data_IF_778553497957
#
_entry.id   IF_778553497957
#
_cell.length_a   1.000
_cell.length_b   1.000
_cell.length_c   1.000
_cell.angle_alpha   90.00
_cell.angle_beta   90.00
_cell.angle_gamma   90.00
#
_symmetry.space_group_name_H-M   'P 1'
#
loop_
_entity.id
_entity.type
_entity.pdbx_description
1 polymer ?
#
# COMPACT_ATOMS: atom_id res chain seq x y z
N UNK A 1 -14.01 -3.75 16.80
CA UNK A 1 -13.55 -5.16 17.03
C UNK A 1 -11.66 -4.62 16.43
N UNK A 2 -10.35 -5.46 16.75
CA UNK A 2 -9.29 -5.40 16.43
C UNK A 2 -9.52 -6.07 15.58
N UNK A 3 -8.42 -6.16 14.29
CA UNK A 3 -7.84 -7.98 13.86
C UNK A 3 -8.41 -8.96 14.67
N UNK A 4 -6.83 -8.89 15.89
CA UNK A 4 -6.42 -10.09 16.96
C UNK A 4 -7.81 -10.73 17.52
N UNK A 5 -8.73 -9.99 18.15
CA UNK A 5 -9.43 -10.40 18.64
C UNK A 5 -10.61 -10.99 17.96
N UNK A 6 -10.72 -10.42 16.60
CA UNK A 6 -11.64 -10.75 16.10
C UNK A 6 -11.19 -12.41 15.31
N UNK A 7 -10.26 -12.35 15.41
CA UNK A 7 -9.53 -13.76 14.88
C UNK A 7 -9.44 -14.64 16.35
N UNK A 8 -8.90 -14.43 16.99
CA UNK A 8 -9.19 -14.78 18.47
C UNK A 8 -10.36 -15.97 18.42
N UNK A 9 -11.31 -14.87 18.24
CA UNK A 9 -12.89 -15.50 18.43
C UNK A 9 -13.23 -16.01 17.80
N UNK A 10 -12.48 -16.29 16.69
CA UNK A 10 -13.08 -17.37 15.18
C UNK A 10 -11.90 -18.71 15.02
N UNK A 11 -10.92 -18.65 15.29
CA UNK A 11 -9.85 -19.55 14.76
C UNK A 11 -8.71 -19.37 16.30
N UNK A 12 -9.24 -19.35 18.18
CA UNK A 12 -8.56 -19.10 18.37
C UNK A 12 -7.21 -18.56 18.64
N UNK A 13 -6.59 -18.43 19.76
CA UNK A 13 -5.53 -17.02 19.73
C UNK A 13 -4.36 -17.70 19.52
N UNK A 14 -3.88 -18.68 19.27
CA UNK A 14 -2.29 -19.64 18.80
C UNK A 14 -2.68 -19.08 17.10
N UNK A 15 -3.70 -19.93 16.46
CA UNK A 15 -3.84 -19.14 15.24
C UNK A 15 -3.60 -17.68 14.70
N UNK A 16 -4.36 -17.01 15.78
CA UNK A 16 -4.50 -15.57 15.49
C UNK A 16 -2.97 -14.94 16.01
N UNK A 17 -2.16 -15.27 16.86
CA UNK A 17 -0.85 -15.44 17.01
C UNK A 17 0.40 -15.46 16.56
N UNK A 18 0.27 -16.82 15.66
CA UNK A 18 1.49 -17.49 14.89
C UNK A 18 1.00 -17.79 12.84
N UNK A 19 -0.56 -16.95 13.39
CA UNK A 19 -0.74 -17.76 11.97
C UNK A 19 -1.18 -16.63 11.22
N UNK A 20 -2.00 -15.61 11.49
CA UNK A 20 -2.73 -14.57 11.07
C UNK A 20 -2.06 -13.33 11.02
N UNK A 21 -2.01 -13.11 12.69
CA UNK A 21 -0.63 -12.22 12.66
C UNK A 21 0.51 -11.53 11.84
N UNK A 22 1.44 -12.44 12.10
CA UNK A 22 2.43 -12.43 11.14
C UNK A 22 2.34 -12.15 9.52
N UNK A 23 0.91 -12.42 9.28
CA UNK A 23 0.65 -12.22 7.74
C UNK A 23 0.35 -10.96 7.36
N UNK A 24 -0.63 -9.91 8.31
CA UNK A 24 -0.99 -9.67 8.94
C UNK A 24 -0.03 -8.19 8.99
N UNK A 25 0.88 -8.31 9.81
CA UNK A 25 2.39 -7.58 10.56
C UNK A 25 2.87 -7.49 8.77
N UNK A 26 3.21 -8.20 8.46
CA UNK A 26 3.85 -8.40 7.00
C UNK A 26 3.26 -8.07 5.93
N UNK A 27 1.42 -7.41 5.84
CA UNK A 27 0.85 -7.18 4.88
C UNK A 27 0.84 -5.70 4.99
N UNK A 28 0.81 -5.30 6.28
CA UNK A 28 0.36 -3.75 7.18
C UNK A 28 1.43 -3.21 7.74
N UNK A 29 2.58 -3.91 7.66
CA UNK A 29 3.95 -3.34 9.10
C UNK A 29 3.50 -2.99 10.01
N UNK A 30 1.91 -3.42 10.50
CA UNK A 30 1.27 -3.01 11.95
C UNK A 30 0.94 -3.99 13.28
N UNK A 31 1.01 -3.89 14.48
CA UNK A 31 0.24 -4.69 15.08
C UNK A 31 -1.30 -4.98 14.66
N UNK A 32 -1.36 -6.12 14.63
CA UNK A 32 -2.70 -6.72 14.48
C UNK A 32 -4.01 -6.52 15.74
N UNK A 33 -3.21 -5.62 17.30
CA UNK A 33 -4.34 -5.45 17.93
C UNK A 33 -4.54 -3.38 17.59
N UNK A 34 -4.21 -3.15 16.50
CA UNK A 34 -3.96 -1.79 16.23
C UNK A 34 -4.98 -1.56 14.83
N UNK A 35 -5.11 -2.66 14.60
CA UNK A 35 -5.93 -2.71 12.91
C UNK A 35 -7.37 -2.91 13.43
N UNK A 36 -8.15 -2.31 12.57
CA UNK A 36 -9.88 -2.51 13.05
C UNK A 36 -9.85 -4.09 11.59
N UNK A 37 -10.51 -4.61 12.31
CA UNK A 37 -10.86 -6.13 11.35
C UNK A 37 -11.20 -5.77 9.94
N UNK A 38 -12.74 -4.79 10.48
CA UNK A 38 -12.92 -4.35 9.26
C UNK A 38 -12.40 -3.96 8.03
N UNK A 39 -11.78 -2.74 8.57
CA UNK A 39 -10.46 -3.10 7.21
C UNK A 39 -9.31 -3.82 6.41
N UNK A 40 -9.24 -4.46 7.57
CA UNK A 40 -8.20 -5.69 7.45
C UNK A 40 -8.32 -6.53 7.05
N UNK A 41 -9.29 -7.04 7.04
CA UNK A 41 -9.43 -8.45 6.68
C UNK A 41 -11.17 -8.24 6.26
N UNK A 42 -11.77 -7.53 5.26
CA UNK A 42 -12.73 -7.14 4.34
C UNK A 42 -13.81 -8.26 4.03
N UNK A 43 -13.28 -9.23 3.97
CA UNK A 43 -13.86 -10.42 3.16
C UNK A 43 -14.51 -10.97 4.54
N UNK A 44 -13.62 -11.62 5.23
CA UNK A 44 -14.15 -12.31 6.44
C UNK A 44 -14.84 -11.64 7.23
N UNK A 45 -14.68 -10.28 7.72
CA UNK A 45 -15.71 -9.51 8.08
C UNK A 45 -17.26 -9.66 7.65
N UNK A 46 -17.40 -9.36 6.55
CA UNK A 46 -18.15 -9.20 5.50
C UNK A 46 -18.79 -10.63 5.84
N UNK A 47 -18.51 -11.80 5.02
CA UNK A 47 -18.37 -13.00 5.75
C UNK A 47 -19.31 -13.48 7.01
N UNK A 48 -18.74 -13.12 8.19
CA UNK A 48 -19.38 -12.81 9.22
C UNK A 48 -20.34 -12.16 9.79
N UNK A 49 -20.82 -11.12 8.65
CA UNK A 49 -22.12 -10.04 8.96
C UNK A 49 -23.02 -10.93 7.76
N UNK A 50 -23.02 -11.75 7.26
CA UNK A 50 -24.12 -11.85 6.46
C UNK A 50 -24.54 -13.79 6.96
N UNK A 51 -23.31 -14.56 7.24
CA UNK A 51 -23.22 -15.98 8.48
C UNK A 51 -23.46 -16.03 9.53
N UNK A 52 -23.03 -15.03 10.41
CA UNK A 52 -22.51 -15.20 11.86
C UNK A 52 -21.30 -16.65 12.12
N UNK A 53 -21.48 -16.94 11.18
CA UNK A 53 -19.75 -17.79 11.51
C UNK A 53 -19.06 -18.10 10.19
N UNK A 54 -17.84 -17.96 10.57
CA UNK A 54 -17.07 -18.20 9.40
C UNK A 54 -16.40 -19.60 9.10
N UNK A 55 -16.89 -20.51 9.74
CA UNK A 55 -17.16 -21.92 9.75
C UNK A 55 -18.09 -22.18 8.39
N UNK A 56 -19.15 -21.84 8.96
CA UNK A 56 -20.51 -21.74 8.24
C UNK A 56 -20.39 -20.77 6.64
N UNK A 57 -19.77 -19.74 6.83
CA UNK A 57 -19.29 -19.40 5.56
C UNK A 57 -18.53 -19.83 4.16
N UNK A 58 -17.40 -21.12 4.88
CA UNK A 58 -16.55 -21.49 4.26
C UNK A 58 -17.34 -22.74 3.72
N UNK A 59 -18.16 -23.23 4.12
CA UNK A 59 -19.27 -24.46 3.88
C UNK A 59 -20.02 -24.27 2.79
N UNK A 60 -20.47 -22.84 2.70
CA UNK A 60 -21.56 -22.32 2.02
C UNK A 60 -20.81 -22.07 0.46
N UNK A 61 -19.45 -21.42 0.67
CA UNK A 61 -18.94 -21.07 -0.39
C UNK A 61 -18.30 -22.26 -0.90
N UNK A 62 -17.57 -23.43 -0.67
CA UNK A 62 -17.31 -24.52 -1.14
C UNK A 62 -18.35 -25.33 -1.69
N UNK A 63 -19.68 -25.06 -1.34
CA UNK A 63 -20.44 -25.80 -1.76
C UNK A 63 -21.70 -25.17 -3.04
N UNK A 64 -21.10 -23.94 -3.28
CA UNK A 64 -21.48 -24.30 -4.82
C UNK A 64 -21.68 -22.34 -4.96
N UNK A 65 -21.50 -21.98 -6.62
CA UNK A 65 -21.45 -20.78 -7.20
C UNK A 65 -23.06 -19.99 -7.10
N UNK A 66 -24.26 -20.77 -6.60
CA UNK A 66 -25.08 -19.94 -6.64
C UNK A 66 -25.24 -18.91 -5.20
N UNK A 67 -24.83 -19.21 -4.18
CA UNK A 67 -24.58 -18.33 -2.98
C UNK A 67 -23.39 -17.12 -2.88
N UNK A 68 -22.82 -17.12 -3.96
CA UNK A 68 -21.58 -16.49 -3.97
C UNK A 68 -22.45 -14.45 -4.29
N UNK A 69 -23.76 -14.82 -4.84
CA UNK A 69 -24.67 -13.65 -5.52
C UNK A 69 -25.13 -12.89 -3.97
N UNK A 70 -25.16 -13.62 -2.85
CA UNK A 70 -25.65 -13.64 -1.45
C UNK A 70 -24.68 -12.56 -0.47
N UNK A 71 -23.62 -13.41 -1.13
CA UNK A 71 -22.40 -11.97 -0.49
C UNK A 71 -22.88 -10.33 -0.97
N UNK A 72 -22.87 -9.27 0.44
CA UNK A 72 -22.72 -8.24 -0.77
C UNK A 72 -21.87 -8.11 -1.13
N UNK A 73 -21.77 -7.29 -2.35
CA UNK A 73 -20.59 -6.79 -3.06
C UNK A 73 -19.62 -6.53 -2.06
N UNK A 74 -18.25 -6.31 -2.43
CA UNK A 74 -17.37 -5.76 -1.63
C UNK A 74 -17.60 -4.49 -1.63
N UNK A 75 -17.46 -3.52 -0.84
CA UNK A 75 -17.99 -2.39 -0.70
C UNK A 75 -16.70 -1.71 -0.94
N UNK A 76 -16.14 -2.19 -2.22
CA UNK A 76 -15.85 -1.00 -3.34
C UNK A 76 -16.93 0.45 -3.21
N UNK A 77 -16.04 1.77 -2.91
CA UNK A 77 -16.55 3.12 -2.66
C UNK A 77 -17.57 3.10 -3.50
N UNK A 78 -19.06 3.06 -2.89
CA UNK A 78 -19.72 3.61 -3.99
C UNK A 78 -20.57 4.38 -3.39
N UNK A 79 -20.04 5.72 -4.93
CA UNK A 79 -20.23 6.91 -4.80
C UNK A 79 -21.62 7.01 -4.17
N UNK A 80 -21.77 7.98 -3.24
CA UNK A 80 -23.29 8.47 -2.45
C UNK A 80 -24.29 8.14 -3.57
N UNK A 81 -25.27 7.14 -3.84
CA UNK A 81 -26.69 7.63 -4.82
C UNK A 81 -26.97 8.44 -4.54
N UNK A 82 -27.20 9.17 -3.10
CA UNK A 82 -27.96 9.95 -2.74
C UNK A 82 -27.46 11.11 -2.64
N UNK A 83 -26.43 11.91 -3.13
CA UNK A 83 -25.90 13.12 -3.46
C UNK A 83 -25.72 13.48 -4.86
N UNK A 84 -26.38 12.29 -5.59
CA UNK A 84 -26.19 12.88 -6.95
C UNK A 84 -27.66 14.21 -7.98
N UNK A 85 -28.00 14.63 -6.40
CA UNK A 85 -28.35 16.12 -7.42
C UNK A 85 -27.75 17.23 -7.25
N UNK A 86 -26.51 17.19 -6.60
CA UNK A 86 -25.69 18.60 -6.81
C UNK A 86 -24.78 18.44 -7.36
N UNK A 87 -24.88 17.61 -8.47
CA UNK A 87 -23.57 17.49 -9.21
C UNK A 87 -23.71 18.46 -10.46
N UNK A 88 -23.03 19.46 -10.93
CA UNK A 88 -23.29 20.66 -11.67
C UNK A 88 -23.70 20.17 -13.18
N UNK A 89 -24.97 20.42 -13.81
CA UNK A 89 -25.38 20.17 -15.21
C UNK A 89 -24.17 20.25 -16.14
N UNK A 90 -23.16 21.02 -16.43
CA UNK A 90 -22.17 21.05 -17.71
C UNK A 90 -21.05 20.38 -17.59
N UNK A 91 -21.16 18.94 -16.88
CA UNK A 91 -20.06 17.99 -17.37
C UNK A 91 -19.92 18.30 -19.04
N UNK A 92 -18.54 18.77 -19.04
CA UNK A 92 -18.80 18.83 -20.90
C UNK A 92 -18.66 17.33 -21.15
N UNK A 93 -19.21 17.26 -22.65
CA UNK A 93 -19.36 16.07 -23.23
C UNK A 93 -18.05 15.31 -23.91
N UNK A 94 -17.05 15.95 -23.74
CA UNK A 94 -15.79 15.36 -23.69
C UNK A 94 -15.23 14.52 -22.89
N UNK A 95 -15.48 14.46 -21.58
CA UNK A 95 -15.10 13.42 -20.45
C UNK A 95 -15.70 11.91 -20.88
N UNK A 96 -16.15 11.74 -22.05
CA UNK A 96 -16.03 9.80 -22.93
C UNK A 96 -14.69 9.38 -22.08
N UNK A 97 -14.60 8.97 -20.57
CA UNK A 97 -13.24 8.46 -19.59
C UNK A 97 -14.22 7.46 -19.07
N UNK A 98 -15.35 7.13 -18.76
CA UNK A 98 -16.22 6.21 -18.13
C UNK A 98 -17.40 5.79 -18.67
N UNK A 99 -17.00 4.92 -20.17
CA UNK A 99 -17.55 4.12 -20.75
C UNK A 99 -16.74 3.21 -21.57
N UNK A 100 -16.19 2.45 -20.64
CA UNK A 100 -15.15 1.51 -21.20
C UNK A 100 -15.09 0.46 -20.32
N UNK A 101 -15.88 -0.44 -19.69
CA UNK A 101 -15.76 -1.52 -19.17
C UNK A 101 -16.82 -2.57 -18.62
N UNK A 102 -17.71 -2.54 -20.10
CA UNK A 102 -19.08 -3.55 -20.02
C UNK A 102 -19.27 -4.25 -21.73
N UNK A 103 -18.09 -4.24 -21.97
CA UNK A 103 -17.34 -4.73 -23.31
C UNK A 103 -16.45 -6.23 -23.50
N UNK A 104 -15.94 -6.04 -22.06
CA UNK A 104 -14.75 -6.87 -21.34
C UNK A 104 -15.59 -8.38 -21.34
N UNK A 105 -16.76 -8.94 -22.19
CA UNK A 105 -17.23 -10.16 -21.56
C UNK A 105 -16.37 -11.19 -22.16
N UNK A 106 -15.48 -12.02 -21.71
CA UNK A 106 -15.13 -13.36 -21.87
C UNK A 106 -13.78 -12.93 -21.95
N UNK A 107 -12.62 -12.12 -20.82
CA UNK A 107 -11.60 -12.69 -20.29
C UNK A 107 -12.17 -13.91 -19.08
N UNK A 108 -12.09 -15.28 -19.06
CA UNK A 108 -11.70 -16.10 -18.33
C UNK A 108 -10.67 -15.29 -17.29
N UNK A 109 -11.12 -15.07 -16.19
CA UNK A 109 -10.52 -14.94 -14.70
C UNK A 109 -9.54 -16.39 -14.36
N UNK A 110 -8.39 -17.06 -15.09
CA UNK A 110 -7.67 -17.88 -15.05
C UNK A 110 -7.03 -17.29 -13.94
N UNK A 111 -7.04 -15.87 -12.88
CA UNK A 111 -6.56 -15.22 -11.71
C UNK A 111 -6.05 -17.02 -10.91
N UNK A 112 -4.63 -17.21 -11.46
CA UNK A 112 -4.03 -18.46 -10.21
C UNK A 112 -3.91 -18.12 -8.73
N UNK A 113 -4.03 -16.89 -8.43
CA UNK A 113 -3.65 -16.19 -7.38
C UNK A 113 -2.74 -16.58 -6.86
N UNK A 114 -1.67 -17.21 -7.76
CA UNK A 114 -0.01 -17.22 -7.32
C UNK A 114 0.44 -15.17 -7.51
N UNK A 115 1.46 -14.88 -6.67
CA UNK A 115 2.12 -13.65 -6.80
C UNK A 115 2.65 -13.85 -8.26
N UNK A 116 2.71 -12.34 -8.66
CA UNK A 116 3.43 -12.44 -9.80
C UNK A 116 4.34 -10.87 -9.81
N UNK A 117 5.36 -10.79 -10.62
CA UNK A 117 5.85 -9.50 -11.06
C UNK A 117 6.45 -9.68 -12.82
N UNK A 118 6.89 -8.60 -13.24
CA UNK A 118 7.35 -7.90 -14.26
C UNK A 118 9.09 -8.64 -14.17
N UNK A 119 9.59 -8.82 -15.51
CA UNK A 119 11.14 -8.87 -15.14
C UNK A 119 12.09 -7.81 -14.99
N UNK A 120 11.65 -6.55 -15.37
CA UNK A 120 11.98 -5.27 -14.70
C UNK A 120 11.47 -4.96 -13.79
N UNK A 121 10.60 -5.74 -13.15
CA UNK A 121 10.19 -5.23 -11.94
C UNK A 121 8.71 -4.58 -11.95
N UNK A 122 8.05 -4.10 -10.65
CA UNK A 122 6.59 -3.71 -10.65
C UNK A 122 7.04 -1.94 -11.06
N UNK A 123 8.17 -1.40 -11.56
CA UNK A 123 8.45 -0.06 -12.12
C UNK A 123 8.18 0.04 -13.84
N UNK A 124 7.68 -1.64 -14.25
CA UNK A 124 7.55 -1.42 -15.59
C UNK A 124 5.91 -0.75 -15.64
N UNK A 125 5.23 -1.00 -14.74
CA UNK A 125 3.11 -0.76 -14.41
C UNK A 125 3.83 1.06 -15.05
N UNK A 126 4.74 1.80 -14.17
CA UNK A 126 4.46 3.27 -13.66
C UNK A 126 5.57 3.58 -15.27
N UNK A 127 6.76 2.98 -15.72
CA UNK A 127 6.86 3.30 -17.10
C UNK A 127 6.30 3.27 -18.18
N UNK A 128 5.17 1.74 -18.17
CA UNK A 128 4.51 1.81 -19.43
C UNK A 128 3.15 2.94 -19.41
N UNK A 129 2.99 3.17 -18.16
CA UNK A 129 1.80 4.33 -17.72
C UNK A 129 2.19 5.98 -18.20
N UNK A 130 3.62 5.64 -17.81
CA UNK A 130 4.06 7.25 -18.30
C UNK A 130 4.69 7.63 -20.01
N UNK A 131 5.18 6.66 -20.55
CA UNK A 131 5.19 5.98 -22.14
C UNK A 131 3.59 6.18 -22.75
N UNK A 132 2.46 6.12 -22.15
CA UNK A 132 1.66 6.20 -22.40
C UNK A 132 0.76 7.48 -22.43
N UNK A 133 0.98 8.25 -21.45
CA UNK A 133 0.54 9.32 -20.85
C UNK A 133 1.01 10.68 -21.67
N UNK A 134 2.14 10.57 -22.13
CA UNK A 134 3.56 11.52 -22.70
C UNK A 134 4.31 12.16 -20.98
N UNK A 135 5.30 11.86 -20.86
CA UNK A 135 6.60 12.40 -19.69
C UNK A 135 6.15 14.13 -19.73
N UNK A 136 6.03 14.95 -20.90
CA UNK A 136 5.19 16.63 -20.75
C UNK A 136 4.52 16.64 -19.97
N UNK A 137 3.57 15.33 -19.71
CA UNK A 137 2.08 15.79 -18.86
C UNK A 137 2.56 15.28 -17.19
N UNK A 138 3.86 15.23 -16.57
CA UNK A 138 4.45 15.08 -15.51
C UNK A 138 5.10 15.89 -15.17
N UNK A 139 4.99 16.44 -13.88
CA UNK A 139 5.70 17.78 -13.41
C UNK A 139 6.32 17.47 -12.44
N UNK A 140 7.39 16.95 -12.21
CA UNK A 140 8.09 16.18 -11.09
C UNK A 140 9.16 17.43 -10.31
N UNK A 141 9.57 17.44 -8.79
CA UNK A 141 9.99 18.24 -8.36
C UNK A 141 9.24 19.24 -7.88
N UNK A 142 7.41 19.33 -8.08
CA UNK A 142 7.32 20.43 -7.93
C UNK A 142 5.94 20.06 -7.09
N UNK A 143 6.16 20.25 -5.62
CA UNK A 143 5.42 19.66 -4.33
C UNK A 143 3.87 20.51 -4.47
N UNK A 144 2.58 20.13 -4.70
CA UNK A 144 1.62 21.00 -4.37
C UNK A 144 1.60 21.47 -2.82
N UNK A 145 1.16 22.50 -2.49
CA UNK A 145 0.98 23.13 -1.19
C UNK A 145 -0.17 23.65 -0.92
N UNK A 146 -0.75 24.26 -1.78
CA UNK A 146 -2.67 24.75 -1.73
C UNK A 146 -3.13 24.90 -3.01
N UNK A 147 -5.02 24.75 -2.57
CA UNK A 147 -5.22 24.04 -3.09
C UNK A 147 -6.51 25.58 -3.16
N UNK A 148 -6.97 26.04 -4.36
CA UNK A 148 -8.12 27.14 -4.11
C UNK A 148 -9.14 27.23 -5.07
N UNK A 149 -10.26 27.15 -4.83
CA UNK A 149 -11.89 26.67 -6.08
C UNK A 149 -12.17 28.56 -5.43
N UNK A 150 -12.28 29.13 -6.82
CA UNK A 150 -12.68 30.41 -7.37
C UNK A 150 -14.17 29.95 -7.80
N UNK A 151 -14.64 30.94 -7.63
CA UNK A 151 -16.33 31.30 -8.47
C UNK A 151 -17.53 30.22 -7.83
N UNK A 152 -18.55 30.66 -8.34
CA UNK A 152 -19.75 29.80 -8.19
C UNK A 152 -20.14 28.53 -9.45
N UNK A 153 -20.95 27.68 -8.93
CA UNK A 153 -21.37 26.60 -9.85
C UNK A 153 -20.35 26.40 -10.75
N UNK A 154 -21.33 26.85 -12.10
CA UNK A 154 -20.45 26.06 -13.56
C UNK A 154 -18.87 26.83 -13.72
N UNK A 155 -18.76 28.37 -13.61
CA UNK A 155 -17.90 28.93 -14.11
C UNK A 155 -16.59 28.94 -12.92
N UNK A 156 -16.72 28.07 -12.06
CA UNK A 156 -15.33 28.06 -10.97
C UNK A 156 -14.52 27.08 -11.61
N UNK A 157 -13.11 27.48 -10.88
CA UNK A 157 -12.03 26.67 -11.61
C UNK A 157 -11.29 26.88 -9.99
N UNK A 158 -10.11 25.60 -9.96
CA UNK A 158 -9.25 25.16 -9.15
C UNK A 158 -8.15 25.95 -9.95
N UNK A 159 -7.28 26.68 -8.65
CA UNK A 159 -5.92 27.23 -8.68
C UNK A 159 -5.25 26.79 -7.87
N UNK A 160 -3.94 25.94 -8.22
CA UNK A 160 -3.20 24.97 -7.43
C UNK A 160 -1.33 25.92 -7.36
N UNK A 161 -1.23 25.84 -6.00
CA UNK A 161 -0.15 26.43 -5.29
C UNK A 161 1.25 25.18 -5.18
N UNK A 162 2.37 25.62 -5.47
CA UNK A 162 3.60 24.25 -5.70
C UNK A 162 4.46 25.45 -4.79
N UNK A 163 5.13 24.63 -4.26
CA UNK A 163 6.58 25.08 -3.87
C UNK A 163 7.79 24.92 -4.92
N UNK A 164 8.62 26.13 -4.89
CA UNK A 164 9.50 26.01 -5.92
C UNK A 164 11.01 25.57 -5.28
N UNK A 165 11.98 24.75 -6.11
CA UNK A 165 12.83 24.59 -5.68
C UNK A 165 13.95 25.41 -4.71
N UNK A 166 13.79 26.48 -4.86
CA UNK A 166 15.02 27.33 -3.91
C UNK A 166 13.69 27.16 -2.27
N UNK A 167 12.61 26.62 -2.11
CA UNK A 167 12.08 26.53 -1.08
C UNK A 167 10.83 27.93 -0.49
N UNK A 168 11.06 29.08 -1.54
CA UNK A 168 10.24 29.68 -1.27
C UNK A 168 8.52 29.33 -1.95
N UNK A 169 7.53 29.76 -1.25
CA UNK A 169 6.27 29.83 -1.26
C UNK A 169 6.31 30.77 -3.14
N UNK A 170 6.82 30.48 -3.96
CA UNK A 170 6.72 31.11 -5.24
C UNK A 170 5.18 31.05 -5.77
N UNK A 171 4.22 31.66 -5.65
CA UNK A 171 2.97 31.42 -6.65
C UNK A 171 4.14 31.70 -8.08
N UNK A 172 4.63 30.76 -8.64
CA UNK A 172 5.35 30.49 -9.59
C UNK A 172 3.89 30.35 -11.18
N UNK A 173 3.44 31.43 -11.69
CA UNK A 173 2.81 31.84 -12.76
C UNK A 173 3.17 31.43 -13.54
N UNK A 174 3.31 29.56 -13.66
CA UNK A 174 3.25 28.93 -15.23
C UNK A 174 1.74 28.93 -15.16
N UNK A 175 2.31 30.11 -16.74
CA UNK A 175 0.34 30.38 -16.83
C UNK A 175 -0.93 29.72 -16.54
N UNK A 176 -2.01 30.34 -16.06
CA UNK A 176 -2.82 30.03 -15.67
C UNK A 176 -3.16 28.81 -16.41
N UNK A 177 -3.70 27.47 -15.40
CA UNK A 177 -4.15 26.26 -15.64
C UNK A 177 -5.27 26.49 -14.39
N UNK A 178 -6.34 27.46 -14.93
CA UNK A 178 -7.52 26.90 -14.35
C UNK A 178 -7.97 25.61 -14.47
N UNK A 179 -8.12 24.67 -13.32
CA UNK A 179 -8.67 23.28 -13.53
C UNK A 179 -10.01 23.38 -13.25
N UNK A 180 -10.86 22.39 -14.44
CA UNK A 180 -12.26 21.90 -13.94
C UNK A 180 -12.37 21.21 -12.38
N UNK A 181 -10.84 20.35 -12.11
CA UNK A 181 -11.29 19.17 -11.32
C UNK A 181 -9.90 19.24 -10.58
N UNK A 182 -9.84 18.69 -9.58
CA UNK A 182 -8.49 17.88 -8.74
C UNK A 182 -8.54 16.78 -8.81
N UNK A 183 -7.68 15.80 -7.95
CA UNK A 183 -7.69 14.86 -8.11
C UNK A 183 -6.76 14.32 -6.87
N UNK A 184 -7.34 14.05 -5.94
CA UNK A 184 -5.96 13.95 -4.90
C UNK A 184 -5.52 12.64 -4.52
N UNK A 185 -4.51 12.33 -5.02
CA UNK A 185 -4.09 10.56 -5.01
C UNK A 185 -2.57 11.14 -4.03
N UNK A 186 -2.86 12.38 -3.26
CA UNK A 186 -1.50 12.18 -2.09
C UNK A 186 -1.92 11.14 -0.97
N UNK A 187 -0.80 10.82 0.02
CA UNK A 187 -1.12 10.24 1.06
C UNK A 187 -1.55 10.99 2.42
N UNK A 188 -2.19 10.30 3.48
CA UNK A 188 -3.00 10.76 4.21
C UNK A 188 -2.22 12.43 5.05
N UNK A 189 -1.21 11.51 5.61
CA UNK A 189 -0.38 13.30 5.81
C UNK A 189 -0.02 14.16 4.76
N UNK A 190 0.69 14.04 4.00
CA UNK A 190 0.42 14.67 3.04
C UNK A 190 -0.90 15.69 2.36
N UNK A 191 -1.61 15.05 2.66
CA UNK A 191 -2.94 15.74 1.87
C UNK A 191 -3.58 17.09 3.53
N UNK A 192 -3.31 16.23 4.86
CA UNK A 192 -3.47 17.07 5.39
C UNK A 192 -2.52 18.36 5.68
N UNK A 193 -1.60 18.49 5.32
CA UNK A 193 -0.93 19.59 5.12
C UNK A 193 -0.93 20.77 4.38
N UNK A 194 -2.41 20.43 3.04
CA UNK A 194 -2.55 20.56 1.94
C UNK A 194 -3.17 21.72 2.53
N UNK A 195 -3.36 23.31 2.03
CA UNK A 195 -3.96 24.39 2.08
C UNK A 195 -5.11 24.24 1.52
N UNK A 196 -5.99 24.15 1.74
CA UNK A 196 -7.58 23.81 1.00
C UNK A 196 -8.52 25.18 1.38
N UNK A 197 -8.58 26.11 0.53
CA UNK A 197 -9.76 27.05 0.23
C UNK A 197 -11.03 27.00 -0.83
N UNK A 198 -12.36 27.63 -0.61
CA UNK A 198 -12.87 27.76 -1.63
C UNK A 198 -13.88 29.27 -0.83
N UNK A 199 -13.41 30.08 -2.39
CA UNK A 199 -14.16 31.73 -2.30
C UNK A 199 -13.41 32.43 -1.20
N UNK A 200 -12.32 32.26 -0.93
CA UNK A 200 -11.59 33.13 0.15
C UNK A 200 -11.49 32.05 1.56
N UNK A 201 -12.73 31.14 2.23
CA UNK A 201 -13.28 30.23 3.04
C UNK A 201 -11.94 29.05 3.28
N UNK A 202 -11.11 28.65 4.59
CA UNK A 202 -9.97 27.92 4.49
C UNK A 202 -11.20 26.47 4.92
N UNK A 203 -10.52 25.23 4.20
CA UNK A 203 -11.32 23.89 4.69
C UNK A 203 -10.13 23.14 5.47
N UNK A 204 -10.51 22.75 6.73
CA UNK A 204 -9.90 21.49 7.19
C UNK A 204 -10.25 20.36 7.05
N UNK A 205 -9.31 19.49 6.96
CA UNK A 205 -9.70 17.58 6.74
C UNK A 205 -9.54 16.83 8.38
N UNK A 206 -9.63 17.35 9.41
CA UNK A 206 -9.22 16.59 10.50
C UNK A 206 -9.64 15.08 10.30
N UNK A 207 -10.21 14.07 10.10
CA UNK A 207 -10.42 12.57 10.20
C UNK A 207 -9.09 12.80 9.09
N UNK A 208 -8.58 13.23 8.05
CA UNK A 208 -7.40 12.83 7.41
C UNK A 208 -5.93 12.81 8.36
N UNK A 209 -6.02 14.38 9.01
CA UNK A 209 -4.93 14.31 9.85
C UNK A 209 -4.82 13.09 10.60
N UNK A 210 -5.98 12.36 11.38
CA UNK A 210 -5.78 10.91 12.27
C UNK A 210 -5.46 10.30 11.59
N UNK A 211 -5.05 9.72 10.20
CA UNK A 211 -4.43 8.93 9.48
C UNK A 211 -2.94 8.80 10.02
N UNK A 212 -2.74 7.93 10.81
CA UNK A 212 -1.21 7.80 10.47
C UNK A 212 -0.36 6.87 9.54
N UNK A 213 0.60 6.73 9.01
CA UNK A 213 1.32 6.14 8.41
C UNK A 213 2.52 6.06 9.05
N UNK A 214 3.06 4.19 9.03
CA UNK A 214 4.05 3.62 9.77
C UNK A 214 5.32 3.72 8.77
N UNK A 215 6.37 4.07 9.52
CA UNK A 215 7.49 4.27 8.84
C UNK A 215 8.02 2.56 8.81
N UNK A 216 8.92 2.43 7.17
CA UNK A 216 9.05 1.04 6.90
C UNK A 216 10.48 1.56 6.21
N UNK A 217 11.48 0.59 6.52
CA UNK A 217 12.71 0.47 5.54
C UNK A 217 12.97 -0.84 4.84
N UNK A 218 13.27 -0.92 3.61
CA UNK A 218 13.25 -2.25 3.13
C UNK A 218 14.58 -2.60 1.91
N UNK A 219 15.07 -3.83 2.59
CA UNK A 219 16.60 -3.97 2.61
C UNK A 219 16.16 -5.14 1.58
N UNK A 220 17.43 -4.62 0.74
CA UNK A 220 17.50 -6.04 -0.60
C UNK A 220 19.17 -6.37 -0.19
N UNK A 221 19.02 -7.59 0.02
CA UNK A 221 20.43 -8.36 -0.06
C UNK A 221 20.95 -9.48 -0.92
N UNK A 222 21.89 -9.32 -1.84
CA UNK A 222 22.10 -9.94 -2.61
C UNK A 222 23.47 -11.16 -1.75
N UNK A 223 23.29 -11.91 -2.29
CA UNK A 223 24.78 -13.07 -1.15
C UNK A 223 24.50 -14.08 -2.98
N UNK A 224 26.08 -14.34 -2.79
CA UNK A 224 26.38 -15.66 -4.22
C UNK A 224 25.83 -16.93 -3.43
N UNK A 225 25.66 -17.17 -4.50
CA UNK A 225 24.43 -18.85 -4.29
C UNK A 225 24.93 -20.01 -3.30
N UNK A 226 26.51 -19.68 -3.13
CA UNK A 226 27.15 -20.70 -2.30
C UNK A 226 27.06 -20.01 -0.93
N UNK A 227 27.26 -19.18 -0.76
CA UNK A 227 26.60 -18.56 0.91
C UNK A 227 25.11 -18.23 1.33
N UNK A 228 24.62 -18.57 0.09
CA UNK A 228 22.99 -18.61 0.23
C UNK A 228 22.23 -19.96 0.21
N UNK A 229 23.07 -20.97 0.12
CA UNK A 229 22.63 -22.56 0.13
C UNK A 229 21.60 -23.06 1.44
N UNK A 230 21.76 -21.92 2.80
CA UNK A 230 20.89 -22.78 3.40
C UNK A 230 19.25 -21.78 3.51
N UNK A 231 19.11 -21.09 2.65
CA UNK A 231 18.11 -20.52 2.23
C UNK A 231 16.75 -21.84 1.97
N UNK A 232 15.72 -20.96 2.14
CA UNK A 232 14.77 -22.21 2.00
C UNK A 232 14.17 -22.10 1.04
N UNK A 233 13.82 -23.40 0.23
CA UNK A 233 13.16 -22.89 -1.10
C UNK A 233 11.40 -22.38 -0.73
N UNK A 234 11.15 -21.93 -0.23
CA UNK A 234 10.21 -21.19 0.29
C UNK A 234 9.90 -19.67 -0.14
N UNK A 235 8.92 -18.85 -0.11
CA UNK A 235 8.44 -17.64 -0.78
C UNK A 235 9.35 -16.30 0.64
N UNK A 236 9.15 -17.11 1.52
CA UNK A 236 10.05 -16.09 2.87
C UNK A 236 9.49 -16.56 3.65
N UNK A 237 9.35 -15.64 5.05
CA UNK A 237 8.74 -15.69 6.42
C UNK A 237 8.09 -14.45 6.76
N UNK A 238 7.33 -14.45 7.65
CA UNK A 238 6.86 -13.42 8.83
C UNK A 238 6.90 -13.90 10.19
N UNK A 239 7.94 -12.44 10.85
CA UNK A 239 7.79 -12.74 12.04
C UNK A 239 6.57 -12.29 13.04
N UNK A 240 6.27 -13.23 14.07
CA UNK A 240 5.11 -12.87 14.78
C UNK A 240 4.78 -11.81 16.04
N UNK A 241 4.42 -11.23 16.26
CA UNK A 241 4.56 -9.84 17.11
C UNK A 241 4.65 -10.01 18.46
N UNK A 242 4.69 -11.38 18.79
CA UNK A 242 4.48 -12.11 20.33
C UNK A 242 6.35 -12.17 20.43
N UNK A 243 6.71 -12.24 19.51
CA UNK A 243 8.63 -12.40 19.50
C UNK A 243 9.18 -11.45 20.23
N UNK A 244 8.42 -10.21 20.75
CA UNK A 244 8.94 -9.07 21.52
C UNK A 244 10.36 -8.40 21.06
N UNK A 245 10.54 -8.25 19.77
CA UNK A 245 11.80 -7.93 19.53
C UNK A 245 12.86 -8.66 19.38
N UNK A 246 12.56 -9.87 19.99
CA UNK A 246 13.82 -10.59 19.45
C UNK A 246 14.62 -10.70 18.26
N UNK A 247 13.38 -10.42 17.36
CA UNK A 247 14.12 -10.70 15.84
C UNK A 247 13.32 -9.18 15.38
N UNK A 248 14.15 -8.75 14.31
CA UNK A 248 14.61 -7.11 13.74
C UNK A 248 13.12 -6.76 12.41
N UNK A 249 13.41 -8.44 12.18
CA UNK A 249 12.93 -8.19 10.61
C UNK A 249 10.82 -8.15 10.66
N UNK A 250 9.67 -7.03 10.34
CA UNK A 250 8.64 -7.92 10.18
C UNK A 250 8.39 -9.39 9.28
N UNK A 251 9.21 -9.18 8.45
CA UNK A 251 9.34 -10.25 7.35
C UNK A 251 10.43 -10.02 6.40
N UNK A 252 10.65 -11.14 5.64
CA UNK A 252 11.64 -11.69 4.73
C UNK A 252 11.02 -12.28 4.02
N UNK A 253 11.71 -11.82 2.54
CA UNK A 253 11.15 -12.47 1.01
C UNK A 253 12.23 -12.86 0.42
N UNK A 254 12.17 -14.34 0.28
CA UNK A 254 13.33 -15.43 -0.50
C UNK A 254 13.06 -14.93 -2.14
N UNK A 255 13.18 -13.65 -2.56
CA UNK A 255 12.82 -12.93 -3.71
C UNK A 255 13.24 -13.48 -5.08
N UNK A 256 14.35 -14.26 -5.17
CA UNK A 256 15.00 -15.03 -6.07
C UNK A 256 14.58 -16.69 -6.40
N UNK A 257 14.42 -17.10 -4.75
CA UNK A 257 13.14 -18.32 -4.87
C UNK A 257 11.70 -17.82 -5.63
N UNK A 258 11.10 -17.27 -5.11
CA UNK A 258 10.00 -16.80 -5.88
C UNK A 258 9.82 -16.45 -7.07
N UNK A 259 11.05 -15.48 -8.06
CA UNK A 259 11.41 -15.08 -8.87
C UNK A 259 13.00 -15.49 -9.73
N UNK A 260 13.23 -16.13 -10.05
CA UNK A 260 14.71 -16.46 -10.00
C UNK A 260 15.53 -15.50 -10.97
N UNK A 261 14.72 -14.49 -11.87
CA UNK A 261 15.12 -13.66 -12.51
C UNK A 261 15.32 -12.47 -12.35
N UNK A 262 14.83 -12.03 -11.00
CA UNK A 262 14.94 -11.29 -10.05
C UNK A 262 16.53 -11.12 -9.64
N UNK A 263 17.31 -12.07 -9.76
CA UNK A 263 18.57 -11.70 -8.79
C UNK A 263 19.85 -12.67 -10.75
N UNK A 264 20.92 -11.60 -10.70
CA UNK A 264 21.64 -12.52 -11.42
C UNK A 264 22.07 -13.24 -11.32
N UNK A 265 22.92 -14.17 -11.91
CA UNK A 265 23.32 -15.83 -12.46
C UNK A 265 24.47 -15.84 -11.27
N UNK A 266 24.30 -16.60 -10.53
CA UNK A 266 25.09 -16.82 -9.59
C UNK A 266 24.78 -16.10 -7.83
N UNK A 267 24.01 -15.56 -8.42
CA UNK A 267 23.35 -14.74 -7.00
C UNK A 267 21.71 -15.54 -6.08
N UNK A 268 21.59 -14.59 -5.47
CA UNK A 268 20.55 -15.09 -4.43
C UNK A 268 20.29 -13.92 -4.00
N UNK A 269 19.05 -13.31 -3.86
CA UNK A 269 18.32 -11.77 -3.24
C UNK A 269 17.56 -12.01 -2.08
N UNK A 270 17.73 -11.57 -0.93
CA UNK A 270 16.55 -11.61 -0.05
C UNK A 270 16.02 -10.43 0.32
N UNK A 271 14.49 -10.25 0.69
CA UNK A 271 14.40 -8.90 1.28
C UNK A 271 13.37 -8.87 2.32
N UNK A 272 14.57 -7.74 2.90
CA UNK A 272 13.66 -7.85 4.63
C UNK A 272 12.78 -6.32 4.72
N UNK A 273 11.92 -6.42 5.49
CA UNK A 273 10.81 -5.60 5.87
C UNK A 273 11.20 -5.06 7.47
N UNK A 274 11.93 -3.79 7.95
CA UNK A 274 12.94 -3.02 9.37
C UNK A 274 11.78 -2.02 9.72
N UNK A 275 11.48 -2.15 10.71
CA UNK A 275 10.09 -0.65 11.71
C UNK A 275 8.73 -0.96 11.70
N UNK A 276 8.09 -0.35 10.69
CA UNK A 276 6.37 -0.90 11.69
C UNK A 276 6.66 -0.24 12.57
N UNK A 277 4.88 -0.63 13.14
CA UNK A 277 4.62 0.33 14.03
C UNK A 277 5.25 -0.27 15.76
N UNK A 278 5.45 -1.67 15.80
CA UNK A 278 6.12 -1.98 16.99
C UNK A 278 7.73 -1.38 17.03
N UNK A 279 8.31 -1.12 16.23
CA UNK A 279 9.93 -1.15 16.09
C UNK A 279 10.39 -0.07 14.99
N UNK A 280 8.99 1.50 15.54
CA UNK A 280 9.39 2.78 14.66
C UNK A 280 10.81 3.06 14.00
N UNK A 281 11.65 3.01 15.49
CA UNK A 281 12.95 3.52 15.02
C UNK A 281 13.87 2.99 14.21
N UNK A 282 13.64 1.56 13.98
CA UNK A 282 14.28 0.59 13.26
C UNK A 282 14.68 1.30 12.07
N UNK A 283 13.01 1.91 11.08
CA UNK A 283 12.95 2.08 10.27
C UNK A 283 14.07 3.59 9.46
N UNK A 284 14.17 4.35 10.40
CA UNK A 284 15.21 5.15 10.10
C UNK A 284 16.40 4.79 11.07
N UNK A 285 16.65 3.88 10.82
CA UNK A 285 18.58 3.22 11.26
C UNK A 285 19.01 3.38 9.94
N UNK A 286 20.40 3.63 10.13
CA UNK A 286 21.54 3.56 8.65
C UNK A 286 21.18 2.15 7.86
N UNK A 287 21.46 2.17 6.96
CA UNK A 287 21.99 0.98 5.96
C UNK A 287 22.79 -0.12 6.45
N UNK A 288 24.02 0.18 7.40
CA UNK A 288 24.59 -0.65 7.77
C UNK A 288 23.94 -1.10 9.31
N UNK A 289 23.32 -0.30 10.09
CA UNK A 289 22.47 -0.90 10.92
C UNK A 289 21.83 -1.82 11.07
N UNK A 290 20.64 -1.51 10.03
CA UNK A 290 19.79 -2.19 9.53
C UNK A 290 20.16 -3.78 8.47
N UNK A 291 21.09 -3.61 8.00
CA UNK A 291 22.19 -4.69 7.71
C UNK A 291 22.70 -5.57 8.77
N UNK A 292 23.39 -5.26 9.79
CA UNK A 292 23.41 -5.90 10.71
C UNK A 292 22.31 -6.00 11.57
N UNK A 293 21.11 -5.83 11.71
CA UNK A 293 20.06 -6.78 12.36
C UNK A 293 19.55 -7.37 11.74
N UNK A 294 19.33 -7.39 10.30
CA UNK A 294 19.13 -8.16 9.25
C UNK A 294 19.44 -9.29 9.07
N UNK A 295 21.08 -9.48 9.37
CA UNK A 295 21.99 -10.59 9.09
C UNK A 295 21.66 -11.27 10.41
N UNK A 296 21.93 -10.84 11.67
CA UNK A 296 21.32 -11.15 12.76
C UNK A 296 20.05 -12.19 12.93
N UNK A 297 19.05 -11.75 11.91
CA UNK A 297 17.72 -12.25 11.97
C UNK A 297 17.68 -13.33 10.91
N UNK A 298 18.78 -13.37 9.93
CA UNK A 298 18.65 -14.26 9.37
C UNK A 298 19.66 -15.53 9.84
N UNK A 299 21.16 -15.55 10.33
CA UNK A 299 21.58 -16.39 11.07
C UNK A 299 21.09 -17.03 11.84
N UNK A 300 19.71 -16.79 12.83
CA UNK A 300 18.85 -17.47 14.00
C UNK A 300 17.98 -18.18 12.77
N UNK A 301 17.32 -17.77 11.82
CA UNK A 301 16.41 -18.61 11.53
C UNK A 301 16.68 -18.98 10.17
N UNK A 302 17.68 -18.96 9.22
CA UNK A 302 17.80 -19.62 8.06
C UNK A 302 19.16 -20.17 8.23
N UNK A 303 20.37 -19.37 8.82
CA UNK A 303 21.81 -19.93 9.21
C UNK A 303 22.48 -19.61 7.83
N UNK A 304 22.23 -18.14 7.16
CA UNK A 304 23.04 -17.27 6.21
C UNK A 304 23.87 -16.87 7.35
N UNK A 305 25.55 -16.77 7.17
CA UNK A 305 26.16 -16.29 7.90
C UNK A 305 27.27 -15.72 7.43
N UNK A 306 27.34 -15.80 6.25
CA UNK A 306 28.34 -15.20 5.14
C UNK A 306 27.46 -13.73 5.04
N UNK A 307 28.41 -12.75 4.71
CA UNK A 307 28.09 -10.98 4.36
C UNK A 307 27.91 -11.07 2.96
N UNK A 308 27.01 -10.17 2.73
CA UNK A 308 25.88 -10.06 1.80
C UNK A 308 27.22 -9.77 0.88
N UNK A 309 26.95 -9.83 -0.63
CA UNK A 309 27.70 -9.18 -1.82
C UNK A 309 27.36 -8.10 -1.82
N UNK A 310 26.26 -7.99 -2.27
CA UNK A 310 25.95 -6.38 -2.14
C UNK A 310 24.39 -6.30 -1.19
N UNK A 311 23.87 -4.44 -0.90
CA UNK A 311 23.04 -4.18 0.12
C UNK A 311 22.23 -2.95 -0.65
N UNK A 312 21.18 -2.92 -0.68
CA UNK A 312 20.23 -2.27 -1.65
C UNK A 312 19.51 -1.73 -0.28
N UNK A 313 18.91 -0.24 -0.08
CA UNK A 313 18.07 0.13 1.04
C UNK A 313 16.89 0.98 0.33
N UNK A 314 15.87 0.24 0.30
CA UNK A 314 14.78 2.06 0.48
C UNK A 314 14.22 2.46 1.64
N UNK A 315 14.91 3.74 2.11
CA UNK A 315 14.68 4.47 3.15
C UNK A 315 13.17 4.89 3.65
N UNK A 316 12.59 4.85 4.30
CA UNK A 316 11.30 5.80 5.18
C UNK A 316 12.16 6.68 5.18
N UNK A 317 11.12 8.14 4.56
CA UNK A 317 10.78 9.15 4.60
C UNK A 317 10.83 9.56 5.97
N UNK A 318 11.33 10.80 6.69
CA UNK A 318 11.04 11.44 7.88
C UNK A 318 9.25 12.10 7.91
N UNK A 319 8.59 12.12 8.38
CA UNK A 319 7.31 12.84 9.06
C UNK A 319 7.85 14.53 8.43
N UNK A 320 7.32 14.81 6.94
CA UNK A 320 7.23 15.98 7.11
C UNK A 320 6.56 17.14 8.07
N UNK A 321 7.64 17.95 8.66
CA UNK A 321 7.18 18.45 9.72
C UNK A 321 6.87 19.85 9.06
#
# INVERSE_FOLDING_TARGET
ENAESFLSRHYGGEAAQYVFGPALSAKYAADPHALAAKYALPELWAAEQCFGSLALAATVKGVGSKFAKLLPPPQSFQPNRRRRRDLHPNLHPKVRGVRMLEESRSVTRHSTGLPFTFKAGLSSITTAMTARIGKQNFMLGLPVVSLEYCGDGVDGSWKVGVRAPDGSAVAKQHRREKFDAVVLALPAASLASLRISSNGQATSLPRVSAVESLPLSVLLLGFKDEDAKSLPCTAGFAVPAMEGGRLSSIACQFTSKMFAFRAPAGYSTVTLLLGGDRQRDRAFKSRIELENLAMADLRQLVGVTSRPAAACMGAAEPPIA
#
